data_IF_915893727356
#
_entry.id   IF_915893727356
#
_cell.length_a   1.000
_cell.length_b   1.000
_cell.length_c   1.000
_cell.angle_alpha   90.00
_cell.angle_beta   90.00
_cell.angle_gamma   90.00
#
_symmetry.space_group_name_H-M   'P 1'
#
loop_
_entity.id
_entity.type
_entity.pdbx_description
1 polymer ?
#
# COMPACT_ATOMS: atom_id res chain seq x y z
N UNK A 1 9.20 14.20 16.59
CA UNK A 1 7.79 13.36 17.13
C UNK A 1 7.48 13.46 18.40
N UNK A 2 6.06 13.98 18.68
CA UNK A 2 5.77 13.98 20.46
C UNK A 2 5.13 12.10 21.00
N UNK A 3 5.00 12.35 21.89
CA UNK A 3 4.27 10.68 22.03
C UNK A 3 3.15 9.99 21.53
N UNK A 4 1.89 11.03 21.27
CA UNK A 4 0.80 10.66 20.63
C UNK A 4 1.00 10.18 19.43
N UNK A 5 1.54 11.24 18.55
CA UNK A 5 2.21 11.08 17.14
C UNK A 5 2.84 9.56 17.29
N UNK A 6 3.65 9.20 17.58
CA UNK A 6 4.18 7.88 17.79
C UNK A 6 3.60 6.73 17.73
N UNK A 7 2.96 7.09 18.77
CA UNK A 7 1.40 6.07 19.04
C UNK A 7 0.57 5.51 17.95
N UNK A 8 -0.26 6.36 17.21
CA UNK A 8 -0.78 6.66 16.38
C UNK A 8 -0.62 5.86 15.43
N UNK A 9 0.82 6.31 14.95
CA UNK A 9 1.82 6.14 13.47
C UNK A 9 1.92 4.13 13.63
N UNK A 10 2.35 4.04 15.14
CA UNK A 10 2.67 2.74 15.11
C UNK A 10 1.35 1.73 15.24
N UNK A 11 0.15 2.15 15.47
CA UNK A 11 -1.18 1.62 15.60
C UNK A 11 -1.45 1.37 14.00
N UNK A 12 -1.47 2.71 13.15
CA UNK A 12 -1.92 2.83 11.81
C UNK A 12 -0.52 1.86 11.23
N UNK A 13 0.29 1.51 11.53
CA UNK A 13 1.04 0.77 10.81
C UNK A 13 0.93 -1.24 11.83
N UNK A 14 0.52 -1.03 12.39
CA UNK A 14 -0.04 -2.56 13.22
C UNK A 14 -1.44 -2.97 12.12
N UNK A 15 -2.41 -1.87 11.92
CA UNK A 15 -3.84 -2.39 11.27
C UNK A 15 -3.23 -2.75 9.61
N UNK A 16 -2.63 -1.89 9.41
CA UNK A 16 -1.99 -2.06 8.22
C UNK A 16 -1.15 -2.97 7.41
N UNK A 17 -0.37 -3.48 8.88
CA UNK A 17 0.28 -5.34 8.45
C UNK A 17 -0.85 -6.49 8.31
N UNK A 18 -1.68 -5.96 9.65
CA UNK A 18 -2.59 -7.09 9.74
C UNK A 18 -3.64 -7.53 8.77
N UNK A 19 -4.22 -6.22 8.11
CA UNK A 19 -4.90 -6.09 6.66
C UNK A 19 -3.83 -6.41 5.15
N UNK A 20 -2.78 -6.62 5.48
CA UNK A 20 -1.42 -6.83 4.20
C UNK A 20 -1.52 -7.97 4.66
N UNK A 21 -1.45 -8.74 5.69
CA UNK A 21 -1.48 -10.61 5.85
C UNK A 21 -2.35 -11.18 5.76
N UNK A 22 -3.62 -10.38 6.31
CA UNK A 22 -4.80 -11.34 6.24
C UNK A 22 -4.99 -11.37 4.35
N UNK A 23 -4.91 -10.09 3.58
CA UNK A 23 -5.22 -10.14 2.00
C UNK A 23 -4.32 -10.77 1.34
N UNK A 24 -3.42 -10.63 1.34
CA UNK A 24 -1.93 -11.82 1.12
C UNK A 24 -2.44 -13.14 1.17
N UNK A 25 -2.87 -13.60 2.77
CA UNK A 25 -3.17 -14.52 3.16
C UNK A 25 -4.56 -15.52 2.19
N UNK A 26 -5.48 -14.41 1.99
CA UNK A 26 -6.82 -14.71 1.21
C UNK A 26 -6.20 -15.43 -0.16
N UNK A 27 -5.42 -14.63 -0.88
CA UNK A 27 -4.88 -15.07 -2.00
C UNK A 27 -4.15 -15.58 -2.39
N UNK A 28 -2.93 -16.27 -1.71
CA UNK A 28 -1.89 -17.37 -1.11
C UNK A 28 -2.49 -18.74 -1.10
N UNK A 29 -3.43 -18.46 -0.02
CA UNK A 29 -4.14 -20.04 0.55
C UNK A 29 -5.56 -19.95 0.33
N UNK A 30 -6.68 -19.18 0.19
CA UNK A 30 -7.59 -19.62 -0.76
C UNK A 30 -7.92 -19.45 -2.00
N UNK A 31 -7.32 -18.34 -2.59
CA UNK A 31 -7.34 -18.26 -4.44
C UNK A 31 -6.01 -19.19 -5.12
N UNK A 32 -4.80 -19.33 -4.48
CA UNK A 32 -3.67 -19.89 -4.40
C UNK A 32 -2.73 -19.60 -5.74
N UNK A 33 -3.04 -18.39 -5.54
CA UNK A 33 -2.48 -17.76 -6.65
C UNK A 33 -0.22 -17.57 -6.97
N UNK A 34 0.17 -17.71 -7.81
CA UNK A 34 1.25 -17.63 -7.56
C UNK A 34 2.17 -16.13 -7.20
N UNK A 35 3.41 -16.08 -6.92
CA UNK A 35 3.76 -14.45 -6.10
C UNK A 35 3.46 -13.75 -7.38
N UNK A 36 3.82 -13.88 -8.87
CA UNK A 36 3.42 -12.54 -9.88
C UNK A 36 1.86 -12.31 -9.78
N UNK A 37 1.35 -13.16 -9.57
CA UNK A 37 -0.40 -13.15 -9.65
C UNK A 37 -0.76 -12.06 -8.23
N UNK A 38 -0.03 -12.83 -7.07
CA UNK A 38 -0.70 -11.99 -5.85
C UNK A 38 -0.02 -10.44 -6.12
N UNK A 39 1.28 -10.36 -6.45
CA UNK A 39 2.25 -9.41 -6.67
C UNK A 39 1.26 -8.34 -7.47
N UNK A 40 0.73 -8.55 -8.67
CA UNK A 40 -0.50 -8.23 -9.59
C UNK A 40 -2.36 -7.60 -8.98
N UNK A 41 -2.85 -8.89 -8.43
CA UNK A 41 -3.93 -8.94 -8.93
C UNK A 41 -4.10 -8.30 -6.86
N UNK A 42 -3.53 -8.35 -6.17
CA UNK A 42 -3.26 -7.67 -5.16
C UNK A 42 -2.12 -6.69 -4.27
N UNK A 43 -1.61 -6.22 -5.36
CA UNK A 43 -0.73 -4.72 -5.29
C UNK A 43 -0.62 -4.13 -4.47
N UNK A 44 -1.99 -3.65 -3.35
CA UNK A 44 -1.94 -3.09 -2.28
C UNK A 44 -0.81 -3.89 -1.42
N UNK A 45 -0.96 -5.02 -0.92
CA UNK A 45 0.06 -5.61 -0.46
C UNK A 45 1.38 -5.45 -0.20
N UNK A 46 2.16 -5.45 -1.66
CA UNK A 46 3.45 -5.11 -1.71
C UNK A 46 3.71 -3.78 -1.53
N UNK A 47 2.81 -2.55 -1.79
CA UNK A 47 2.22 -1.33 -1.62
C UNK A 47 2.48 -1.17 -0.62
N UNK A 48 1.76 -2.22 0.53
CA UNK A 48 2.16 -1.63 2.42
C UNK A 48 3.19 -2.03 2.89
N UNK A 49 3.33 -3.20 2.02
CA UNK A 49 5.10 -3.71 2.88
C UNK A 49 6.30 -2.59 2.55
N UNK A 50 5.92 -2.16 1.40
CA UNK A 50 6.79 -0.93 1.15
C UNK A 50 6.95 0.08 2.07
N UNK A 51 5.34 0.76 2.64
CA UNK A 51 5.22 1.51 3.67
C UNK A 51 5.64 1.26 4.82
N UNK A 52 5.43 -0.12 5.60
CA UNK A 52 5.84 -0.64 6.97
C UNK A 52 7.49 -0.91 6.74
N UNK A 53 8.22 -1.25 5.90
CA UNK A 53 9.60 -1.23 5.75
C UNK A 53 10.24 0.14 6.45
N UNK A 54 9.53 1.25 4.81
CA UNK A 54 9.58 2.85 4.94
C UNK A 54 9.91 3.22 6.41
N UNK A 55 8.98 2.82 7.05
CA UNK A 55 8.20 3.27 8.49
C UNK A 55 9.34 2.89 9.36
N UNK A 56 9.14 1.20 9.49
CA UNK A 56 10.80 0.82 10.24
C UNK A 56 12.00 1.45 10.32
N UNK A 57 12.22 1.63 8.97
CA UNK A 57 13.53 2.44 8.89
C UNK A 57 13.57 3.94 9.21
N UNK A 58 12.81 4.00 8.96
CA UNK A 58 12.38 5.68 9.27
C UNK A 58 12.23 6.22 10.82
N UNK A 59 11.76 4.74 11.53
CA UNK A 59 12.01 4.73 13.20
C UNK A 59 13.57 4.75 13.60
N UNK A 60 14.10 4.01 13.01
CA UNK A 60 15.82 3.94 13.28
C UNK A 60 16.36 5.00 12.83
N UNK A 61 16.53 5.31 11.43
CA UNK A 61 17.35 6.70 10.97
C UNK A 61 16.65 7.64 10.96
N UNK A 62 16.00 7.79 11.26
CA UNK A 62 14.52 9.43 11.66
C UNK A 62 14.73 10.10 10.20
N UNK A 63 15.09 9.19 8.85
CA UNK A 63 15.78 9.53 7.61
C UNK A 63 14.08 9.94 6.80
N UNK A 64 13.52 11.35 6.85
CA UNK A 64 12.09 11.59 5.84
C UNK A 64 12.34 11.09 4.30
N UNK A 65 13.15 10.57 3.92
CA UNK A 65 13.37 10.08 2.74
C UNK A 65 12.49 8.64 1.98
N UNK A 66 12.87 7.49 3.35
CA UNK A 66 11.89 6.18 3.40
C UNK A 66 10.96 6.22 3.75
N UNK A 67 10.27 7.08 4.21
CA UNK A 67 8.72 7.15 4.40
C UNK A 67 8.04 8.06 3.48
N UNK A 68 9.07 9.08 2.64
CA UNK A 68 8.23 9.48 1.43
C UNK A 68 8.15 8.58 0.15
N UNK A 69 9.19 8.00 -0.22
CA UNK A 69 9.34 6.56 -0.79
C UNK A 69 8.09 5.92 -1.22
N UNK A 70 7.47 5.50 0.15
CA UNK A 70 6.44 4.30 -0.18
C UNK A 70 4.37 5.40 -0.95
N UNK A 71 4.74 6.75 -0.81
CA UNK A 71 3.87 7.49 -0.95
C UNK A 71 3.22 7.36 -2.56
N UNK A 72 3.91 7.30 -3.42
CA UNK A 72 3.19 6.94 -4.87
C UNK A 72 2.50 5.29 -4.91
N UNK A 73 3.02 4.51 -4.36
CA UNK A 73 2.00 3.30 -4.59
C UNK A 73 0.89 2.90 -3.81
N UNK A 74 1.11 3.74 -2.32
CA UNK A 74 0.51 3.32 -1.38
C UNK A 74 -1.06 4.42 -1.68
N UNK A 75 -0.51 5.56 -2.35
CA UNK A 75 -1.53 6.85 -2.93
C UNK A 75 -2.07 6.06 -4.03
N UNK A 76 -1.45 5.44 -5.53
CA UNK A 76 -2.50 4.70 -6.10
C UNK A 76 -3.14 3.36 -5.90
N UNK A 77 -2.77 2.33 -5.43
CA UNK A 77 -3.03 1.13 -5.13
C UNK A 77 -3.91 1.80 -3.70
N UNK A 78 -3.86 2.50 -3.01
CA UNK A 78 -4.26 2.77 -1.59
C UNK A 78 -5.76 3.37 -2.25
N UNK A 79 -5.54 5.10 -1.74
CA UNK A 79 -6.43 6.58 -1.90
C UNK A 79 -7.11 6.10 -3.31
N UNK A 80 -6.33 5.96 -4.13
CA UNK A 80 -7.31 6.21 -5.33
C UNK A 80 -8.24 4.65 -5.85
N UNK A 81 -7.75 3.78 -5.09
CA UNK A 81 -8.47 2.46 -5.10
C UNK A 81 -10.20 2.63 -3.77
N UNK A 82 -10.16 3.35 -3.14
CA UNK A 82 -11.35 3.94 -2.18
C UNK A 82 -12.38 4.54 -3.77
N UNK A 83 -12.20 4.91 -4.70
CA UNK A 83 -12.94 5.71 -5.30
C UNK A 83 -13.06 4.88 -6.98
N UNK A 84 -12.46 4.02 -6.93
CA UNK A 84 -12.36 2.48 -8.17
C UNK A 84 -12.87 1.14 -8.00
N UNK A 85 -12.69 0.76 -6.30
CA UNK A 85 -13.49 -0.37 -6.37
C UNK A 85 -15.00 0.35 -5.59
N UNK A 86 -15.79 -0.79 -6.00
CA UNK A 86 -17.21 -0.92 -5.39
C UNK A 86 -17.34 -1.31 -3.55
N UNK A 87 -18.55 -0.67 -2.68
CA UNK A 87 -18.47 -0.55 -1.53
C UNK A 87 -19.53 -1.95 -1.03
N UNK A 88 -19.35 -3.06 -1.85
CA UNK A 88 -20.27 -4.28 -1.47
C UNK A 88 -19.35 -5.28 -1.58
N UNK A 89 -19.97 -6.36 -1.12
CA UNK A 89 -19.49 -7.94 -1.11
C UNK A 89 -18.61 -8.07 -0.74
N UNK A 90 -17.42 -9.26 -0.90
CA UNK A 90 -15.94 -9.29 -0.29
C UNK A 90 -14.79 -7.96 -1.23
N UNK A 91 -15.09 -6.91 -1.71
CA UNK A 91 -14.83 -5.80 -1.61
C UNK A 91 -14.99 -4.69 -0.36
N UNK A 92 -15.67 -5.35 0.70
CA UNK A 92 -15.42 -4.51 1.85
C UNK A 92 -14.39 -4.43 2.32
N UNK A 93 -12.99 -6.01 2.23
CA UNK A 93 -12.62 -6.27 3.39
C UNK A 93 -11.34 -5.46 2.34
N UNK A 94 -11.70 -5.03 0.90
CA UNK A 94 -10.39 -4.53 0.32
C UNK A 94 -10.65 -2.91 0.64
N UNK A 95 -11.55 -2.75 0.85
CA UNK A 95 -12.12 -0.75 1.26
C UNK A 95 -11.64 -0.16 2.61
N UNK A 96 -11.98 -1.80 3.68
CA UNK A 96 -10.96 -1.63 4.91
C UNK A 96 -9.08 -1.28 4.63
N UNK A 97 -8.45 -2.16 3.82
CA UNK A 97 -7.21 -2.09 3.25
C UNK A 97 -7.12 -0.30 2.50
N UNK A 98 -7.31 -0.02 1.55
CA UNK A 98 -8.02 1.28 1.12
C UNK A 98 -7.30 2.35 2.40
N UNK A 99 -8.16 2.44 3.33
CA UNK A 99 -8.63 3.21 4.42
C UNK A 99 -7.66 3.46 4.99
N UNK A 100 -6.92 2.20 5.31
CA UNK A 100 -5.80 2.14 6.31
C UNK A 100 -4.50 2.43 5.59
N UNK A 101 -4.67 1.96 4.41
CA UNK A 101 -3.12 3.10 3.51
C UNK A 101 -3.52 4.35 3.45
N UNK A 102 -4.58 4.49 3.09
CA UNK A 102 -5.19 6.33 3.07
C UNK A 102 -4.64 7.28 4.69
N UNK A 103 -4.88 6.28 5.41
CA UNK A 103 -4.51 6.93 7.02
C UNK A 103 -3.15 6.83 7.45
N UNK A 104 -2.83 6.10 7.01
CA UNK A 104 -1.22 5.73 7.40
C UNK A 104 -0.51 7.21 6.02
N UNK A 105 -1.07 6.85 5.19
CA UNK A 105 -0.27 8.06 3.83
C UNK A 105 -0.64 9.88 4.71
N UNK A 106 -1.73 9.98 5.10
CA UNK A 106 -2.18 11.10 5.95
C UNK A 106 -1.28 11.33 6.89
N UNK A 107 -0.86 10.32 8.13
CA UNK A 107 -0.37 10.52 9.18
C UNK A 107 1.36 10.63 8.68
N UNK A 108 1.90 10.10 8.02
CA UNK A 108 3.25 10.10 7.16
C UNK A 108 3.00 11.48 6.44
N UNK A 109 2.46 12.20 5.73
CA UNK A 109 2.39 13.41 5.32
C UNK A 109 2.43 14.10 6.24
N UNK A 110 1.72 14.34 7.52
CA UNK A 110 2.00 15.34 8.39
C UNK A 110 2.98 15.62 9.30
N UNK A 111 3.79 13.97 9.41
CA UNK A 111 5.04 13.39 10.31
C UNK A 111 6.09 14.50 9.06
N UNK A 112 6.15 14.23 8.12
CA UNK A 112 6.96 14.71 7.09
C UNK A 112 7.21 16.13 6.91
N UNK A 113 5.58 16.71 7.41
CA UNK A 113 5.99 18.14 7.21
C UNK A 113 6.21 18.93 8.61
N UNK A 114 5.72 18.13 9.28
CA UNK A 114 6.43 18.52 10.42
C UNK A 114 7.82 18.41 10.90
N UNK A 115 8.42 17.45 10.24
CA UNK A 115 9.76 17.28 10.31
C UNK A 115 10.61 18.41 9.73
N UNK A 116 9.88 19.26 8.64
CA UNK A 116 10.38 20.16 8.11
C UNK A 116 11.45 19.79 7.02
N UNK A 117 11.76 18.63 6.44
CA UNK A 117 13.13 18.32 5.40
C UNK A 117 12.63 17.85 4.31
N UNK A 118 12.24 18.72 3.90
CA UNK A 118 11.65 18.89 2.26
C UNK A 118 12.23 18.50 1.35
N UNK A 119 14.21 18.47 1.39
CA UNK A 119 14.98 17.81 0.52
C UNK A 119 14.81 16.30 0.53
N UNK A 120 14.69 15.97 1.65
CA UNK A 120 14.68 14.53 1.90
C UNK A 120 13.10 13.65 1.40
N UNK A 121 12.22 14.53 1.72
CA UNK A 121 10.84 14.37 1.38
C UNK A 121 11.00 14.08 -0.06
N UNK A 122 11.68 15.26 -1.35
CA UNK A 122 11.42 15.17 -2.39
C UNK A 122 12.14 14.49 -2.54
N UNK A 123 13.35 13.89 -2.43
CA UNK A 123 14.19 12.77 -2.99
C UNK A 123 13.69 11.45 -2.75
N UNK A 124 12.66 11.64 -1.50
CA UNK A 124 11.81 9.79 -1.67
C UNK A 124 10.59 10.03 -2.12
N UNK A 125 10.43 10.87 -2.76
CA UNK A 125 9.39 10.88 -3.97
C UNK A 125 10.03 10.56 -4.92
N UNK A 126 11.23 11.49 -5.41
CA UNK A 126 11.85 10.96 -6.77
C UNK A 126 11.73 9.90 -6.76
N UNK A 127 12.94 9.29 -5.56
CA UNK A 127 12.79 7.88 -5.52
C UNK A 127 11.20 6.70 -6.19
N UNK A 128 10.39 7.17 -5.48
CA UNK A 128 9.16 6.42 -5.66
C UNK A 128 8.21 6.51 -6.93
N UNK A 129 8.42 7.53 -7.80
CA UNK A 129 8.30 7.92 -8.98
C UNK A 129 9.43 6.89 -10.17
N UNK A 130 10.18 6.84 -9.42
CA UNK A 130 11.33 6.30 -10.71
C UNK A 130 11.26 4.52 -10.07
N UNK A 131 10.88 4.04 -9.29
CA UNK A 131 10.60 2.68 -8.79
C UNK A 131 9.35 2.37 -9.32
N UNK A 132 8.70 3.00 -9.03
CA UNK A 132 6.93 2.46 -9.10
C UNK A 132 6.41 2.76 -9.43
N UNK A 133 6.88 4.10 -10.86
CA UNK A 133 6.21 3.95 -12.31
C UNK A 133 6.16 2.40 -12.65
N UNK A 134 7.18 2.39 -13.01
CA UNK A 134 7.36 0.86 -14.04
C UNK A 134 7.22 0.03 -13.16
N UNK A 135 6.62 -0.25 -11.69
CA UNK A 135 6.14 -1.02 -11.46
C UNK A 135 4.44 -1.06 -11.19
N UNK A 136 4.20 0.14 -11.28
CA UNK A 136 2.48 0.29 -11.28
C UNK A 136 2.31 0.08 -12.98
N UNK A 137 2.50 0.73 -14.11
CA UNK A 137 2.63 0.07 -15.46
C UNK A 137 3.06 -1.68 -15.75
N UNK A 138 4.11 -2.25 -14.91
CA UNK A 138 3.47 -3.97 -14.63
C UNK A 138 2.36 -4.60 -14.42
N UNK A 139 2.39 -3.59 -13.22
CA UNK A 139 1.04 -4.30 -12.22
C UNK A 139 -0.32 -4.06 -13.46
N UNK A 140 -0.58 -2.99 -13.87
CA UNK A 140 -1.97 -2.54 -15.02
C UNK A 140 -1.89 -3.23 -16.27
N UNK A 141 -0.34 -3.60 -16.54
CA UNK A 141 -0.45 -4.86 -17.84
C UNK A 141 -0.82 -5.85 -17.40
N UNK A 142 -0.28 -6.06 -16.61
CA UNK A 142 -0.45 -7.77 -16.17
C UNK A 142 -1.76 -8.23 -15.43
N UNK A 143 -2.62 -6.87 -15.06
CA UNK A 143 -4.32 -7.43 -15.05
C UNK A 143 -4.57 -7.19 -16.10
N UNK A 144 -4.62 -6.19 -17.26
CA UNK A 144 -5.34 -5.98 -18.52
C UNK A 144 -5.12 -7.39 -19.17
N UNK A 145 -3.93 -7.95 -19.37
CA UNK A 145 -3.73 -9.28 -20.53
C UNK A 145 -4.08 -10.15 -19.92
N UNK A 146 -4.60 -10.69 -18.30
CA UNK A 146 -4.82 -11.59 -17.66
C UNK A 146 -6.33 -11.19 -16.90
N UNK A 147 -7.01 -10.17 -17.92
CA UNK A 147 -8.19 -10.11 -17.35
C UNK A 147 -9.59 -10.79 -17.28
N UNK A 148 -9.69 -12.13 -18.17
CA UNK A 148 -10.38 -12.73 -17.85
C UNK A 148 -9.86 -14.16 -16.31
N UNK A 149 -8.83 -14.34 -16.18
CA UNK A 149 -8.21 -15.15 -15.10
C UNK A 149 -8.34 -14.12 -14.05
N UNK A 150 -8.83 -12.97 -13.55
CA UNK A 150 -8.85 -12.56 -12.73
C UNK A 150 -10.17 -12.60 -12.38
N UNK A 151 -11.20 -12.14 -13.81
CA UNK A 151 -12.64 -12.06 -13.55
C UNK A 151 -13.20 -13.68 -12.52
N UNK A 152 -12.59 -14.94 -13.92
CA UNK A 152 -13.01 -16.02 -13.22
C UNK A 152 -12.24 -15.84 -11.43
N UNK A 153 -11.12 -15.86 -11.39
CA UNK A 153 -10.58 -16.24 -10.06
C UNK A 153 -11.60 -14.97 -8.94
N UNK A 154 -12.14 -13.93 -9.17
CA UNK A 154 -13.28 -13.10 -8.44
C UNK A 154 -14.82 -13.80 -8.64
N UNK A 155 -14.98 -13.95 -9.34
CA UNK A 155 -16.14 -15.04 -9.74
C UNK A 155 -16.54 -15.95 -9.37
N UNK A 156 -15.39 -17.29 -9.16
CA UNK A 156 -15.58 -18.76 -8.44
C UNK A 156 -16.13 -18.65 -6.95
N UNK A 157 -16.10 -17.27 -6.26
CA UNK A 157 -16.70 -17.11 -4.51
C UNK A 157 -17.72 -16.52 -4.83
N UNK A 158 -18.50 -16.18 -5.70
CA UNK A 158 -20.08 -15.44 -5.90
C UNK A 158 -21.07 -16.69 -5.84
#
# INVERSE_FOLDING_TARGET
MTKTEKIVGFLLAIALLLLTLSGSGYFFISLKVNFVQWLSYNACSPSSLVYLVGFVIFLYNRKATWLALAFLPMYYFGTMGLFTFTWSGANIFAQLSHITMTLNLIWAGYILYRIGDYKASARGLLYSIVLFVPFISFVMYYCRTHAEEISNLLQMTS
#
